data_IF_842634771084
#
_entry.id   IF_842634771084
#
_cell.length_a   1.000
_cell.length_b   1.000
_cell.length_c   1.000
_cell.angle_alpha   90.00
_cell.angle_beta   90.00
_cell.angle_gamma   90.00
#
_symmetry.space_group_name_H-M   'P 1'
#
loop_
_entity.id
_entity.type
_entity.pdbx_description
1 polymer ?
#
# COMPACT_ATOMS: atom_id res chain seq x y z
N UNK A 1 -19.57 0.72 -31.59
CA UNK A 1 -20.11 -0.58 -31.79
C UNK A 1 -19.24 -0.87 -32.60
N UNK A 2 -18.06 -1.42 -32.25
CA UNK A 2 -16.69 -1.72 -33.63
C UNK A 2 -17.14 -2.98 -33.81
N UNK A 3 -17.26 -3.41 -35.03
CA UNK A 3 -17.87 -5.02 -35.41
C UNK A 3 -16.38 -5.47 -35.17
N UNK A 4 -15.40 -6.34 -34.53
CA UNK A 4 -14.77 -7.62 -34.82
C UNK A 4 -14.74 -8.58 -35.66
N UNK A 5 -14.44 -8.35 -36.88
CA UNK A 5 -13.88 -9.17 -37.60
C UNK A 5 -13.80 -10.46 -37.26
N UNK A 6 -14.75 -11.42 -37.74
CA UNK A 6 -14.30 -13.17 -37.37
C UNK A 6 -13.14 -13.71 -37.33
N UNK A 7 -12.13 -13.00 -37.91
CA UNK A 7 -10.50 -13.15 -38.32
C UNK A 7 -9.63 -12.42 -37.58
N UNK A 8 -9.78 -11.47 -37.14
CA UNK A 8 -9.06 -10.46 -35.99
C UNK A 8 -8.40 -11.02 -34.77
N UNK A 9 -7.25 -12.15 -34.59
CA UNK A 9 -6.94 -12.50 -33.40
C UNK A 9 -6.51 -10.78 -32.58
N UNK A 10 -7.21 -11.14 -31.43
CA UNK A 10 -7.21 -9.80 -30.25
C UNK A 10 -5.71 -9.86 -29.93
N UNK A 11 -4.87 -8.33 -30.69
CA UNK A 11 -3.21 -8.41 -30.74
C UNK A 11 -3.14 -8.28 -28.59
N UNK A 12 -4.07 -8.28 -27.91
CA UNK A 12 -4.05 -8.50 -26.79
C UNK A 12 -3.53 -9.76 -26.08
N UNK A 13 -2.60 -10.50 -25.93
CA UNK A 13 -2.75 -11.92 -25.00
C UNK A 13 -1.94 -12.00 -24.47
N UNK A 14 -2.00 -12.62 -22.66
CA UNK A 14 -1.37 -12.99 -22.19
C UNK A 14 -1.29 -14.31 -21.87
N UNK A 15 0.16 -15.16 -21.33
CA UNK A 15 0.47 -16.13 -21.24
C UNK A 15 -0.31 -16.70 -19.58
N UNK A 16 -0.38 -17.57 -19.84
CA UNK A 16 -1.54 -18.36 -18.33
C UNK A 16 -0.43 -17.95 -17.55
N UNK A 17 1.13 -18.30 -16.99
CA UNK A 17 1.57 -17.66 -16.20
C UNK A 17 1.84 -16.42 -15.76
N UNK A 18 1.70 -15.05 -17.10
CA UNK A 18 1.25 -14.02 -16.38
C UNK A 18 -0.34 -13.46 -15.88
N UNK A 19 -1.18 -14.37 -16.28
CA UNK A 19 -2.40 -14.21 -15.69
C UNK A 19 -2.24 -14.43 -14.17
N UNK A 20 -1.72 -16.18 -13.79
CA UNK A 20 -1.47 -16.33 -12.39
C UNK A 20 -0.02 -15.30 -11.31
N UNK A 21 0.60 -14.53 -12.43
CA UNK A 21 1.33 -13.82 -11.36
C UNK A 21 0.93 -12.79 -11.54
N UNK A 22 -0.46 -12.10 -12.14
CA UNK A 22 -1.55 -10.81 -11.90
C UNK A 22 -2.43 -10.98 -10.93
N UNK A 23 -2.99 -12.15 -10.98
CA UNK A 23 -3.92 -12.72 -9.67
C UNK A 23 -3.51 -12.72 -8.17
N UNK A 24 -1.93 -13.68 -8.06
CA UNK A 24 -1.39 -13.53 -6.82
C UNK A 24 -0.77 -11.81 -6.52
N UNK A 25 -0.14 -10.87 -7.52
CA UNK A 25 -0.07 -9.39 -6.80
C UNK A 25 -1.59 -9.19 -6.35
N UNK A 26 -2.42 -9.12 -7.05
CA UNK A 26 -3.99 -8.64 -6.95
C UNK A 26 -4.24 -8.97 -5.30
N UNK A 27 -3.88 -10.29 -5.20
CA UNK A 27 -4.52 -10.77 -3.66
C UNK A 27 -3.69 -9.63 -2.90
N UNK A 28 -2.42 -10.18 -3.27
CA UNK A 28 -1.39 -8.90 -2.06
C UNK A 28 -1.54 -7.44 -2.18
N UNK A 29 -1.83 -7.09 -2.92
CA UNK A 29 -2.58 -5.64 -3.13
C UNK A 29 -3.85 -5.66 -2.17
N UNK A 30 -4.80 -6.89 -2.47
CA UNK A 30 -6.01 -6.63 -1.99
C UNK A 30 -5.74 -6.23 -0.11
N UNK A 31 -4.92 -7.46 0.47
CA UNK A 31 -4.63 -7.46 1.75
C UNK A 31 -3.66 -5.87 2.19
N UNK A 32 -2.89 -5.37 1.23
CA UNK A 32 -2.43 -4.58 1.44
C UNK A 32 -3.57 -3.36 1.78
N UNK A 33 -4.13 -2.69 1.18
CA UNK A 33 -5.49 -1.93 1.02
C UNK A 33 -6.61 -2.54 2.35
N UNK A 34 -6.89 -3.55 3.03
CA UNK A 34 -7.45 -3.90 3.73
C UNK A 34 -6.53 -3.42 5.21
N UNK A 35 -5.37 -3.20 5.23
CA UNK A 35 -4.46 -3.10 6.42
C UNK A 35 -4.19 -1.65 6.23
N UNK A 36 -4.20 -0.73 4.91
CA UNK A 36 -3.96 0.65 4.73
C UNK A 36 -5.83 1.54 5.85
N UNK A 37 -6.82 0.53 5.20
CA UNK A 37 -8.00 0.97 5.55
C UNK A 37 -8.29 1.12 7.09
N UNK A 38 -7.61 -0.14 7.83
CA UNK A 38 -7.73 -0.30 8.93
C UNK A 38 -6.66 0.78 9.86
N UNK A 39 -5.81 0.92 9.23
CA UNK A 39 -5.06 2.36 9.91
C UNK A 39 -5.74 3.96 9.56
N UNK A 40 -6.14 4.29 8.17
CA UNK A 40 -6.99 5.41 8.19
C UNK A 40 -8.41 5.33 9.29
N UNK A 41 -8.84 4.43 9.86
CA UNK A 41 -10.15 4.56 10.20
C UNK A 41 -9.33 4.92 11.89
N UNK A 42 -8.15 4.08 12.43
CA UNK A 42 -7.74 4.22 13.65
C UNK A 42 -6.84 6.01 13.70
N UNK A 43 -6.76 6.07 12.75
CA UNK A 43 -5.64 7.34 12.71
C UNK A 43 -6.57 8.71 12.36
N UNK A 44 -7.90 8.41 12.10
CA UNK A 44 -8.78 9.51 11.49
C UNK A 44 -8.73 9.83 10.25
N UNK A 45 -7.86 9.32 9.19
CA UNK A 45 -7.46 9.69 8.10
C UNK A 45 -8.24 9.79 7.20
N UNK A 46 -8.75 11.10 6.00
CA UNK A 46 -9.91 10.88 4.76
C UNK A 46 -9.10 9.61 4.19
N UNK A 47 -9.70 9.17 2.87
CA UNK A 47 -9.26 8.58 1.93
C UNK A 47 -7.93 8.94 0.81
N UNK A 48 -7.69 10.64 1.40
CA UNK A 48 -6.66 11.27 0.67
C UNK A 48 -5.74 11.79 1.58
N UNK A 49 -5.81 10.71 2.69
CA UNK A 49 -4.70 10.93 3.49
C UNK A 49 -4.67 11.94 4.74
N UNK A 50 -5.58 12.62 4.91
CA UNK A 50 -5.93 14.63 5.28
C UNK A 50 -6.93 13.89 7.23
N UNK A 51 -5.93 14.65 8.16
CA UNK A 51 -7.04 14.81 9.37
C UNK A 51 -7.24 16.07 9.65
N UNK A 52 -8.04 15.62 10.31
CA UNK A 52 -8.87 17.38 11.07
C UNK A 52 -7.60 18.14 11.55
N UNK A 53 -7.48 19.27 11.77
CA UNK A 53 -5.63 20.26 12.68
C UNK A 53 -6.28 19.76 13.94
N UNK A 54 -7.53 19.79 14.33
CA UNK A 54 -7.78 19.57 16.23
C UNK A 54 -6.86 18.09 16.41
N UNK A 55 -7.08 17.22 15.32
CA UNK A 55 -6.49 15.70 15.82
C UNK A 55 -5.36 15.23 15.29
N UNK A 56 -4.49 16.56 14.57
CA UNK A 56 -3.56 16.14 13.75
C UNK A 56 -2.33 15.85 14.83
N UNK A 57 -1.78 16.35 16.15
CA UNK A 57 -0.79 15.67 16.77
C UNK A 57 -1.25 14.51 17.29
N UNK A 58 -2.86 14.40 17.73
CA UNK A 58 -2.71 12.45 18.23
C UNK A 58 -2.68 12.10 17.00
N UNK A 59 -2.99 12.35 15.56
CA UNK A 59 -2.80 11.25 14.54
C UNK A 59 -1.76 10.72 14.33
N UNK A 60 -0.73 11.96 14.51
CA UNK A 60 1.07 11.85 14.47
C UNK A 60 1.71 10.90 15.48
N UNK A 61 1.20 11.06 17.01
CA UNK A 61 1.44 10.12 18.03
C UNK A 61 0.86 9.24 17.57
N UNK A 62 -0.01 8.75 17.44
CA UNK A 62 -0.65 7.15 16.74
C UNK A 62 0.33 6.67 15.30
N UNK A 63 0.69 7.52 14.65
CA UNK A 63 1.20 7.05 13.54
C UNK A 63 2.77 6.54 14.45
N UNK A 64 3.50 7.42 14.76
CA UNK A 64 4.83 7.28 15.69
C UNK A 64 4.62 5.65 16.55
N UNK A 65 3.72 5.47 17.08
CA UNK A 65 3.27 4.60 17.50
C UNK A 65 3.23 3.24 17.17
N UNK A 66 2.54 3.21 16.05
CA UNK A 66 2.40 2.23 14.60
C UNK A 66 4.14 1.93 14.32
N UNK A 67 4.97 2.88 14.14
CA UNK A 67 6.44 2.84 13.98
C UNK A 67 7.16 1.70 14.37
N UNK A 68 6.61 2.62 15.75
CA UNK A 68 7.75 1.95 16.97
C UNK A 68 7.12 0.10 17.08
N UNK A 69 5.97 -0.05 16.85
CA UNK A 69 4.98 -1.56 17.24
C UNK A 69 5.35 -2.44 16.16
N UNK A 70 5.66 -1.59 15.03
CA UNK A 70 5.61 -2.22 13.64
C UNK A 70 7.90 -2.83 13.79
N UNK A 71 8.36 -2.09 14.57
CA UNK A 71 9.86 -2.07 14.18
C UNK A 71 10.01 -3.40 15.90
N UNK A 72 9.08 -3.43 16.69
CA UNK A 72 9.62 -4.23 17.91
C UNK A 72 8.75 -5.71 17.12
N UNK A 73 7.87 -5.87 16.34
CA UNK A 73 7.24 -7.17 15.54
C UNK A 73 8.54 -8.06 14.43
N UNK A 74 9.33 -7.35 14.29
CA UNK A 74 10.32 -7.65 12.94
C UNK A 74 11.79 -8.40 14.10
N UNK A 75 12.19 -9.35 13.42
CA UNK A 75 13.29 -10.22 13.95
C UNK A 75 14.59 -9.32 13.84
N UNK A 76 14.58 -9.03 12.50
CA UNK A 76 15.36 -8.93 11.65
C UNK A 76 16.08 -7.40 11.88
N UNK A 77 17.27 -6.68 12.45
CA UNK A 77 17.60 -5.38 12.15
C UNK A 77 17.89 -4.95 11.07
N UNK A 78 18.03 -5.28 9.57
CA UNK A 78 17.55 -4.59 8.18
C UNK A 78 16.45 -4.27 8.20
N UNK A 79 15.74 -5.31 8.69
CA UNK A 79 13.70 -4.85 8.15
C UNK A 79 13.41 -3.61 9.45
N UNK A 80 14.11 -3.71 10.40
CA UNK A 80 13.31 -2.79 11.33
C UNK A 80 14.36 -1.25 11.12
N UNK A 81 15.39 -1.14 10.19
CA UNK A 81 15.99 -0.63 9.39
C UNK A 81 15.27 0.18 8.23
N UNK A 82 15.18 -0.63 7.81
CA UNK A 82 14.04 -0.73 6.11
C UNK A 82 12.81 -0.26 6.98
N UNK A 83 11.79 -0.63 7.67
CA UNK A 83 10.71 0.22 8.24
C UNK A 83 10.75 1.79 8.89
N UNK A 84 12.40 1.49 9.16
CA UNK A 84 12.68 2.89 10.30
C UNK A 84 12.98 4.17 8.88
N UNK A 85 13.16 3.69 7.97
CA UNK A 85 13.75 4.32 6.23
C UNK A 85 12.45 4.76 5.39
N UNK A 86 11.67 3.98 5.52
CA UNK A 86 10.31 3.80 4.41
C UNK A 86 9.11 3.83 5.15
N UNK A 87 8.79 4.41 6.34
CA UNK A 87 7.70 4.37 7.37
C UNK A 87 6.54 5.31 6.10
N UNK A 88 5.75 4.34 5.78
CA UNK A 88 4.83 4.83 4.80
C UNK A 88 4.16 6.36 5.17
N UNK A 89 3.74 6.47 6.68
CA UNK A 89 2.97 8.07 6.52
C UNK A 89 4.51 9.14 6.62
N UNK A 90 5.65 9.07 6.94
CA UNK A 90 6.66 9.87 6.89
C UNK A 90 6.70 10.36 5.13
N UNK A 91 6.92 11.98 5.26
CA UNK A 91 7.77 12.24 4.05
C UNK A 91 9.15 11.22 3.20
N UNK A 92 8.53 11.50 1.90
CA UNK A 92 9.24 10.43 1.10
C UNK A 92 10.47 11.77 0.40
N UNK A 93 11.74 11.00 0.72
CA UNK A 93 13.19 11.58 0.37
C UNK A 93 12.95 11.44 -0.96
N UNK A 94 12.37 12.19 -1.76
CA UNK A 94 12.62 12.37 -3.16
C UNK A 94 13.44 12.31 -4.24
N UNK A 95 14.81 12.56 -3.38
CA UNK A 95 16.46 12.43 -3.82
C UNK A 95 16.96 10.97 -3.58
N UNK A 96 16.48 10.00 -3.42
CA UNK A 96 16.99 8.85 -2.63
C UNK A 96 16.90 7.71 -4.33
#
# INVERSE_FOLDING_TARGET
MLCASKDAVCPLHYSPEEVDERLQLEEEQRDADDHMEKYRNVLGMTSDGWVPTERYSEAKRMSEKFKTDAILLVESEEDAAQIQRHWLFDDFDEDE
#
